data_IF_927542616650
#
_entry.id   IF_927542616650
#
_cell.length_a   1.000
_cell.length_b   1.000
_cell.length_c   1.000
_cell.angle_alpha   90.00
_cell.angle_beta   90.00
_cell.angle_gamma   90.00
#
_symmetry.space_group_name_H-M   'P 1'
#
loop_
_entity.id
_entity.type
_entity.pdbx_description
1 polymer ?
#
# COMPACT_ATOMS: atom_id res chain seq x y z
N UNK A 1 56.59 1.40 5.63
CA UNK A 1 55.48 1.40 5.64
C UNK A 1 54.47 2.58 5.91
N UNK A 2 53.92 2.93 4.97
CA UNK A 2 52.67 3.86 4.93
C UNK A 2 50.98 3.83 4.44
N UNK A 3 50.77 3.67 5.45
CA UNK A 3 49.19 3.21 5.48
C UNK A 3 48.59 4.48 4.64
N UNK A 4 47.77 3.55 3.89
CA UNK A 4 46.72 4.40 2.92
C UNK A 4 45.50 4.84 3.45
N UNK A 5 45.23 6.29 3.26
CA UNK A 5 44.03 6.88 3.81
C UNK A 5 42.77 6.43 2.81
N UNK A 6 41.71 5.55 2.91
CA UNK A 6 40.37 5.61 2.78
C UNK A 6 39.92 6.73 2.46
N UNK A 7 39.94 7.00 0.90
CA UNK A 7 39.02 7.86 0.08
C UNK A 7 38.03 7.69 0.54
N UNK A 8 36.92 8.28 1.44
CA UNK A 8 35.43 8.28 1.77
C UNK A 8 34.66 8.74 0.15
N UNK A 9 34.00 7.76 -0.20
CA UNK A 9 33.10 7.91 -1.35
C UNK A 9 32.22 8.97 -1.33
N UNK A 10 32.34 9.68 -2.11
CA UNK A 10 31.32 11.13 -2.20
C UNK A 10 30.00 10.33 -2.62
N UNK A 11 29.02 10.79 -1.75
CA UNK A 11 27.44 11.00 -1.73
C UNK A 11 27.05 10.16 -3.14
N UNK A 12 26.15 9.14 -3.73
CA UNK A 12 25.80 8.90 -4.92
C UNK A 12 24.60 9.81 -5.66
N UNK A 13 24.88 10.63 -6.21
CA UNK A 13 23.77 11.76 -6.43
C UNK A 13 22.46 10.68 -7.05
N UNK A 14 21.28 11.41 -6.58
CA UNK A 14 20.06 10.53 -6.71
C UNK A 14 19.93 11.24 -8.55
N UNK A 15 19.20 9.92 -9.69
CA UNK A 15 18.55 10.56 -10.63
C UNK A 15 17.61 11.63 -10.37
N UNK A 16 17.41 12.41 -10.82
CA UNK A 16 16.70 13.47 -11.42
C UNK A 16 15.24 12.35 -11.26
N UNK A 17 14.41 13.22 -10.87
CA UNK A 17 12.74 12.72 -10.60
C UNK A 17 11.99 12.58 -12.14
N UNK A 18 11.93 11.16 -12.29
CA UNK A 18 11.02 10.99 -13.26
C UNK A 18 9.56 11.08 -13.19
N UNK A 19 9.41 12.47 -12.25
CA UNK A 19 8.12 12.73 -12.24
C UNK A 19 7.66 14.48 -12.80
N UNK A 20 7.37 14.43 -13.48
CA UNK A 20 7.72 15.65 -13.88
C UNK A 20 6.77 16.74 -12.54
N UNK A 21 7.26 17.96 -12.59
CA UNK A 21 6.80 18.81 -10.91
C UNK A 21 5.06 18.76 -11.13
N UNK A 22 4.84 18.39 -10.10
CA UNK A 22 3.11 18.46 -10.02
C UNK A 22 3.23 20.29 -9.94
N UNK A 23 2.31 20.52 -10.61
CA UNK A 23 1.92 21.86 -10.33
C UNK A 23 1.69 22.24 -8.59
N UNK A 24 2.19 23.18 -8.00
CA UNK A 24 1.75 22.64 -6.45
C UNK A 24 1.09 23.12 -5.83
N UNK A 25 0.13 21.95 -5.71
CA UNK A 25 -1.19 22.10 -5.09
C UNK A 25 -0.56 23.25 -3.49
N UNK A 26 -1.44 23.94 -3.52
CA UNK A 26 -1.87 24.97 -2.35
C UNK A 26 -1.31 23.93 -1.19
N UNK A 27 -0.09 24.25 -0.41
CA UNK A 27 0.33 23.48 1.05
C UNK A 27 -0.90 23.58 1.99
N UNK A 28 -1.66 22.23 1.66
CA UNK A 28 -2.26 22.53 3.28
C UNK A 28 -3.77 22.00 2.57
N UNK A 29 -4.17 21.82 1.07
CA UNK A 29 -5.28 21.08 0.70
C UNK A 29 -4.87 19.51 -0.48
N UNK A 30 -4.71 18.61 0.41
CA UNK A 30 -4.57 17.39 -0.57
C UNK A 30 -5.79 17.37 -1.25
N UNK A 31 -6.15 17.34 -2.53
CA UNK A 31 -7.65 16.92 -3.60
C UNK A 31 -8.47 16.39 -2.51
N UNK A 32 -9.79 16.41 -2.44
CA UNK A 32 -10.31 15.28 -1.93
C UNK A 32 -10.02 13.86 -2.35
N UNK A 33 -9.61 12.79 -1.82
CA UNK A 33 -9.77 11.72 -1.84
C UNK A 33 -10.96 11.36 -2.82
N UNK A 34 -10.87 10.97 -4.21
CA UNK A 34 -12.25 10.20 -4.57
C UNK A 34 -13.12 9.47 -3.17
N UNK A 35 -14.03 9.66 -2.61
CA UNK A 35 -14.48 8.44 -1.76
C UNK A 35 -15.11 8.24 -2.62
N UNK A 36 -15.62 6.88 -2.35
CA UNK A 36 -16.15 6.28 -3.42
C UNK A 36 -17.42 6.22 -2.16
N UNK A 37 -19.01 6.42 -2.61
CA UNK A 37 -20.03 5.87 -1.87
C UNK A 37 -20.13 4.36 -1.64
N UNK A 38 -20.81 3.48 -1.04
CA UNK A 38 -21.30 2.46 -0.63
C UNK A 38 -21.41 1.18 -1.78
N UNK A 39 -22.06 2.15 -2.85
CA UNK A 39 -22.46 1.44 -4.02
C UNK A 39 -21.31 1.37 -4.72
N UNK A 40 -20.22 2.30 -5.15
CA UNK A 40 -19.12 2.64 -5.25
C UNK A 40 -18.34 1.51 -5.08
N UNK A 41 -18.12 1.42 -4.07
CA UNK A 41 -17.07 0.36 -3.11
C UNK A 41 -17.86 -0.75 -3.39
N UNK A 42 -18.64 -1.25 -3.20
CA UNK A 42 -19.29 -2.54 -3.12
C UNK A 42 -19.09 -3.00 -4.93
N UNK A 43 -19.43 -2.50 -5.68
CA UNK A 43 -19.19 -2.44 -7.29
C UNK A 43 -17.87 -2.60 -7.75
N UNK A 44 -16.46 -2.12 -6.89
CA UNK A 44 -15.62 -1.47 -6.79
C UNK A 44 -14.83 -3.43 -6.69
N UNK A 45 -15.47 -3.50 -5.25
CA UNK A 45 -14.86 -4.77 -4.48
C UNK A 45 -15.27 -6.03 -5.36
N UNK A 46 -16.50 -6.06 -5.92
CA UNK A 46 -17.38 -6.96 -7.03
C UNK A 46 -16.28 -7.01 -8.73
N UNK A 47 -16.10 -5.72 -9.17
CA UNK A 47 -15.43 -6.00 -10.29
C UNK A 47 -14.08 -5.65 -10.51
N UNK A 48 -13.45 -5.80 -9.27
CA UNK A 48 -11.95 -5.60 -9.20
C UNK A 48 -11.09 -7.62 -9.21
N UNK A 49 -9.66 -7.30 -8.97
CA UNK A 49 -9.02 -8.64 -9.75
C UNK A 49 -9.66 -9.47 -8.09
N UNK A 50 -9.36 -10.57 -8.19
CA UNK A 50 -10.02 -11.74 -6.86
C UNK A 50 -8.58 -11.42 -6.08
N UNK A 51 -7.81 -10.48 -5.79
CA UNK A 51 -6.96 -10.30 -4.82
C UNK A 51 -6.28 -9.06 -4.34
N UNK A 52 -6.26 -8.71 -3.04
CA UNK A 52 -6.03 -7.43 -2.60
C UNK A 52 -4.53 -7.49 -1.58
N UNK A 53 -4.43 -6.26 -1.19
CA UNK A 53 -2.50 -6.39 -0.23
C UNK A 53 -3.53 -6.02 1.37
N UNK A 54 -3.31 -7.32 1.84
CA UNK A 54 -3.52 -7.32 3.57
C UNK A 54 -2.46 -7.08 4.37
N UNK A 55 -2.67 -6.11 4.84
CA UNK A 55 -1.53 -5.62 5.68
C UNK A 55 -1.99 -5.79 7.24
N UNK A 56 -0.83 -6.71 8.07
CA UNK A 56 -1.00 -7.32 9.13
C UNK A 56 0.16 -6.18 9.98
N UNK A 57 -0.15 -6.91 11.48
CA UNK A 57 0.81 -6.07 12.11
C UNK A 57 2.01 -7.43 12.38
N UNK A 58 3.32 -7.45 12.81
CA UNK A 58 4.16 -8.58 12.67
C UNK A 58 4.65 -8.49 14.25
N UNK A 59 5.43 -9.47 14.97
CA UNK A 59 5.70 -9.87 16.37
C UNK A 59 6.19 -8.57 17.00
N UNK A 60 6.86 -7.62 16.03
CA UNK A 60 7.61 -6.33 16.82
C UNK A 60 6.47 -5.26 16.14
N UNK A 61 5.11 -5.34 15.83
CA UNK A 61 4.23 -3.85 15.27
C UNK A 61 4.63 -3.66 13.98
N UNK A 62 5.30 -4.03 13.38
CA UNK A 62 6.21 -3.79 11.69
C UNK A 62 5.19 -4.59 10.88
N UNK A 63 4.36 -3.40 10.11
CA UNK A 63 3.53 -3.53 9.23
C UNK A 63 4.52 -4.72 8.15
N UNK A 64 3.29 -6.03 7.98
CA UNK A 64 3.73 -7.12 6.78
C UNK A 64 2.48 -7.32 5.86
N UNK A 65 2.86 -6.65 4.43
CA UNK A 65 1.84 -6.09 3.36
C UNK A 65 2.29 -7.56 2.48
N UNK A 66 0.86 -8.05 2.14
CA UNK A 66 1.30 -9.09 1.39
C UNK A 66 -0.07 -9.45 0.44
N UNK A 67 0.13 -9.70 -0.94
CA UNK A 67 -0.66 -10.19 -1.89
C UNK A 67 -1.88 -11.60 -1.33
N UNK A 68 -2.97 -11.55 -1.46
CA UNK A 68 -3.93 -12.33 -1.39
C UNK A 68 -5.26 -12.77 -1.72
N UNK A 69 -5.89 -13.88 -1.86
CA UNK A 69 -7.11 -13.64 -2.50
C UNK A 69 -8.42 -13.43 -1.28
N UNK A 70 -9.58 -12.67 -1.98
CA UNK A 70 -10.33 -12.15 -1.09
C UNK A 70 -11.72 -13.08 -1.99
N UNK A 71 -12.94 -12.60 -0.92
CA UNK A 71 -14.38 -12.33 -1.54
C UNK A 71 -15.24 -11.52 -0.53
N UNK A 72 -16.09 -10.86 -1.12
CA UNK A 72 -17.06 -9.84 -0.11
C UNK A 72 -18.69 -11.00 -0.34
N UNK A 73 -19.32 -11.02 0.82
CA UNK A 73 -20.71 -11.24 0.65
C UNK A 73 -21.29 -9.96 1.91
N UNK A 74 -21.97 -9.23 1.36
CA UNK A 74 -23.08 -8.65 2.02
C UNK A 74 -21.61 -7.03 2.43
N UNK A 75 -22.15 -6.92 3.49
CA UNK A 75 -20.69 -5.76 4.34
C UNK A 75 -19.27 -6.67 4.35
N UNK A 76 -19.06 -7.90 4.57
CA UNK A 76 -17.97 -8.95 5.11
C UNK A 76 -17.23 -9.25 4.33
N UNK A 77 -15.81 -8.85 4.08
CA UNK A 77 -14.82 -9.55 3.08
C UNK A 77 -14.21 -10.20 3.76
N UNK A 78 -13.62 -11.61 3.01
CA UNK A 78 -13.30 -12.70 3.69
C UNK A 78 -12.09 -13.00 2.97
N UNK A 79 -11.09 -13.43 3.29
CA UNK A 79 -9.73 -13.47 3.24
C UNK A 79 -9.02 -14.80 3.20
N UNK A 80 -7.89 -15.23 2.56
CA UNK A 80 -7.49 -16.17 2.56
C UNK A 80 -6.45 -16.30 3.66
N UNK A 81 -6.49 -16.37 5.06
CA UNK A 81 -5.67 -16.37 5.96
C UNK A 81 -4.65 -17.51 6.73
N UNK A 82 -3.20 -17.43 6.57
CA UNK A 82 -2.56 -18.53 6.63
C UNK A 82 -1.32 -18.10 7.26
N UNK A 83 -0.29 -19.14 7.45
CA UNK A 83 1.06 -18.60 8.41
C UNK A 83 0.80 -17.67 8.97
N UNK A 84 1.95 -16.77 8.67
CA UNK A 84 2.55 -15.21 9.38
C UNK A 84 1.35 -14.24 10.17
N UNK A 85 0.63 -14.16 8.72
CA UNK A 85 -0.55 -13.30 8.59
C UNK A 85 -1.57 -13.75 9.65
N UNK A 86 -1.80 -15.00 9.63
CA UNK A 86 -2.89 -15.89 10.53
C UNK A 86 -1.89 -15.61 12.15
N UNK A 87 -0.95 -16.38 12.29
CA UNK A 87 -0.25 -15.88 13.78
C UNK A 87 -0.51 -14.39 14.21
N UNK A 88 -0.18 -13.40 13.36
CA UNK A 88 -0.45 -12.02 13.53
C UNK A 88 -1.68 -11.12 13.86
N UNK A 89 -2.69 -11.75 13.27
CA UNK A 89 -4.07 -11.57 13.47
C UNK A 89 -4.15 -12.34 14.84
N UNK A 90 -4.31 -13.46 14.95
CA UNK A 90 -4.15 -13.94 16.39
C UNK A 90 -3.54 -13.27 17.46
N UNK A 91 -2.60 -12.65 17.30
CA UNK A 91 -1.59 -11.27 18.31
C UNK A 91 -2.08 -10.02 18.44
N UNK A 92 -2.96 -9.60 17.34
CA UNK A 92 -3.54 -8.09 16.88
C UNK A 92 -4.25 -8.10 16.09
N UNK A 93 -5.72 -8.36 16.15
CA UNK A 93 -7.48 -8.56 15.17
C UNK A 93 -6.95 -7.25 13.69
N UNK A 94 -6.45 -5.97 14.49
CA UNK A 94 -6.87 -4.89 13.70
C UNK A 94 -5.61 -4.98 12.31
N UNK A 95 -6.50 -5.11 11.72
CA UNK A 95 -5.89 -5.13 9.71
C UNK A 95 -5.85 -4.11 9.45
N UNK A 96 -5.51 -3.77 8.11
CA UNK A 96 -5.72 -3.53 6.61
C UNK A 96 -6.20 -4.30 4.96
N UNK A 97 -6.88 -3.81 4.51
CA UNK A 97 -7.15 -4.64 3.14
C UNK A 97 -6.93 -3.28 2.40
N UNK A 98 -5.71 -3.58 1.34
CA UNK A 98 -5.92 -2.78 0.03
C UNK A 98 -6.72 -3.28 -1.02
N UNK A 99 -6.96 -2.74 -1.66
CA UNK A 99 -7.82 -2.71 -3.33
C UNK A 99 -7.49 -1.51 -4.28
N UNK A 100 -6.80 -1.85 -4.92
CA UNK A 100 -6.22 -0.74 -6.10
C UNK A 100 -6.10 -1.25 -7.53
N UNK A 101 -6.31 0.01 -8.25
CA UNK A 101 -6.81 -0.11 -9.73
C UNK A 101 -6.18 1.10 -10.64
N UNK A 102 -5.67 0.92 -11.70
CA UNK A 102 -5.09 1.95 -12.30
C UNK A 102 -3.75 1.75 -12.43
N UNK A 103 -3.27 2.00 -14.08
CA UNK A 103 -1.35 1.63 -14.32
C UNK A 103 -0.95 3.15 -14.09
N UNK A 104 -1.32 4.34 -13.72
CA UNK A 104 -0.82 5.31 -13.63
C UNK A 104 -1.09 6.15 -12.67
N UNK A 105 -0.48 7.01 -11.94
CA UNK A 105 -0.86 7.94 -11.04
C UNK A 105 -1.83 8.54 -10.47
N UNK A 106 -2.36 9.21 -12.03
CA UNK A 106 -3.34 9.73 -11.84
C UNK A 106 -4.52 9.15 -12.23
N UNK A 107 -4.89 8.12 -12.47
CA UNK A 107 -5.96 6.76 -12.69
C UNK A 107 -5.98 5.98 -11.14
N UNK A 108 -4.85 5.74 -10.29
CA UNK A 108 -5.05 5.38 -8.76
C UNK A 108 -6.37 5.41 -8.53
N UNK A 109 -7.37 4.43 -8.52
CA UNK A 109 -8.62 4.25 -7.29
C UNK A 109 -8.14 3.07 -6.36
N UNK A 110 -8.68 3.39 -4.79
CA UNK A 110 -8.24 2.51 -4.03
C UNK A 110 -9.46 2.38 -2.77
N UNK A 111 -9.57 1.30 -2.20
CA UNK A 111 -10.12 1.57 -1.13
C UNK A 111 -9.25 0.33 -0.09
#
# INVERSE_FOLDING_TARGET
MRRGARRRAAPRRLPPSVYPPREATPAGRMPPMATMTRDEAYAFIDSGPLWAILTTLGPRGYPHAVPLSYYRDGDDVFVNARGARLANMRRHPQVALLLESGAEMGELRGL
#
